data_IF_923909886023
#
_entry.id   IF_923909886023
#
_cell.length_a   1.000
_cell.length_b   1.000
_cell.length_c   1.000
_cell.angle_alpha   90.00
_cell.angle_beta   90.00
_cell.angle_gamma   90.00
#
_symmetry.space_group_name_H-M   'P 1'
#
loop_
_entity.id
_entity.type
_entity.pdbx_description
1 polymer ?
#
# COMPACT_ATOMS: atom_id res chain seq x y z
N UNK A 1 4.89 18.38 42.72
CA UNK A 1 4.97 16.74 41.81
C UNK A 1 4.17 16.68 40.32
N UNK A 2 3.08 17.42 39.85
CA UNK A 2 2.65 16.85 38.17
C UNK A 2 3.67 18.07 37.20
N UNK A 3 4.53 18.77 37.68
CA UNK A 3 5.49 19.15 36.81
C UNK A 3 6.55 17.78 36.28
N UNK A 4 6.86 17.38 37.10
CA UNK A 4 8.37 16.06 37.41
C UNK A 4 7.20 14.66 35.97
N UNK A 5 5.94 14.46 37.34
CA UNK A 5 4.95 14.03 35.85
C UNK A 5 4.96 14.32 34.95
N UNK A 6 4.77 14.91 34.54
CA UNK A 6 4.79 15.26 33.11
C UNK A 6 5.68 15.23 32.07
N UNK A 7 7.06 15.82 32.50
CA UNK A 7 8.30 15.52 31.76
C UNK A 7 8.08 13.74 31.61
N UNK A 8 8.39 13.27 32.68
CA UNK A 8 8.66 11.62 32.49
C UNK A 8 7.63 11.25 31.77
N UNK A 9 6.22 11.24 31.37
CA UNK A 9 5.39 11.16 30.23
C UNK A 9 5.54 11.62 29.46
N UNK A 10 6.12 13.08 29.00
CA UNK A 10 6.78 12.95 27.51
C UNK A 10 7.96 12.52 27.27
N UNK A 11 8.97 12.09 27.62
CA UNK A 11 9.90 11.44 27.60
C UNK A 11 9.69 9.86 27.15
N UNK A 12 9.08 9.25 28.08
CA UNK A 12 8.23 8.07 27.18
C UNK A 12 7.71 7.78 26.42
N UNK A 13 6.94 9.26 26.27
CA UNK A 13 5.79 9.28 24.65
C UNK A 13 7.05 9.19 23.70
N UNK A 14 8.25 10.06 23.89
CA UNK A 14 9.34 10.02 22.94
C UNK A 14 9.93 8.98 22.78
N UNK A 15 10.47 8.58 23.49
CA UNK A 15 11.06 7.12 23.44
C UNK A 15 9.87 6.24 22.52
N UNK A 16 8.73 5.94 23.38
CA UNK A 16 7.36 5.00 22.44
C UNK A 16 7.79 5.20 21.00
N UNK A 17 7.68 6.66 21.10
CA UNK A 17 7.83 7.23 19.54
C UNK A 17 8.66 7.02 18.16
N UNK A 18 10.35 6.94 19.07
CA UNK A 18 11.35 6.75 18.02
C UNK A 18 11.29 5.23 18.12
N UNK A 19 10.37 4.35 18.80
CA UNK A 19 10.82 2.87 18.91
C UNK A 19 9.43 2.57 18.31
N UNK A 20 8.52 3.08 18.54
CA UNK A 20 7.40 2.70 16.76
C UNK A 20 8.06 2.80 15.31
N UNK A 21 8.54 4.19 15.18
CA UNK A 21 9.06 4.47 13.78
C UNK A 21 9.96 3.36 13.42
N UNK A 22 11.23 3.09 14.28
CA UNK A 22 11.96 1.89 14.13
C UNK A 22 11.44 0.89 13.39
N UNK A 23 10.66 0.36 14.55
CA UNK A 23 9.78 -1.19 14.43
C UNK A 23 9.17 -1.06 12.72
N UNK A 24 8.07 0.57 12.57
CA UNK A 24 7.48 0.45 11.16
C UNK A 24 8.56 0.86 10.32
N UNK A 25 9.84 1.48 9.97
CA UNK A 25 10.62 1.35 9.12
C UNK A 25 10.99 -0.33 8.99
N UNK A 26 11.57 -1.21 10.16
CA UNK A 26 11.83 -2.07 9.67
C UNK A 26 11.01 -3.58 8.72
N UNK A 27 9.85 -3.18 9.30
CA UNK A 27 8.54 -3.65 8.86
C UNK A 27 8.20 -3.68 7.22
N UNK A 28 8.22 -2.14 6.60
CA UNK A 28 8.19 -1.55 5.53
C UNK A 28 9.45 -1.93 4.79
N UNK A 29 10.76 -1.72 5.35
CA UNK A 29 11.64 -2.52 4.41
C UNK A 29 11.80 -3.75 4.30
N UNK A 30 11.31 -4.67 5.12
CA UNK A 30 11.02 -6.30 4.68
C UNK A 30 9.43 -6.38 3.27
N UNK A 31 8.86 -5.62 3.32
CA UNK A 31 7.98 -5.11 2.48
C UNK A 31 8.54 -5.41 1.22
N UNK A 32 9.71 -4.79 0.54
CA UNK A 32 10.26 -5.02 -0.60
C UNK A 32 10.33 -3.38 -1.35
N UNK A 33 10.61 -3.37 -2.33
CA UNK A 33 11.43 -1.79 -2.73
C UNK A 33 10.44 -1.06 -3.97
N UNK A 34 9.12 -1.64 -3.56
CA UNK A 34 8.00 -0.77 -4.55
C UNK A 34 8.19 0.51 -4.42
N UNK A 35 7.92 0.96 -5.64
CA UNK A 35 7.23 2.28 -5.76
C UNK A 35 5.77 2.21 -5.57
N UNK A 36 5.48 3.75 -4.59
CA UNK A 36 3.82 3.65 -3.98
C UNK A 36 3.08 3.75 -5.22
N UNK A 37 3.28 3.73 -6.32
CA UNK A 37 2.47 4.08 -7.78
C UNK A 37 2.34 2.34 -8.60
N UNK A 38 3.21 1.26 -7.94
CA UNK A 38 3.38 0.29 -7.96
C UNK A 38 2.34 -0.92 -7.08
N UNK A 39 1.99 -0.23 -5.89
CA UNK A 39 1.34 -0.94 -4.63
C UNK A 39 -0.31 -1.58 -5.64
N UNK A 40 -0.72 -2.80 -5.02
CA UNK A 40 -1.81 -2.65 -5.18
C UNK A 40 -2.61 -2.41 -3.89
N UNK A 41 -4.01 -2.92 -4.20
CA UNK A 41 -5.26 -2.19 -3.22
C UNK A 41 -4.76 -2.73 -1.82
N UNK A 42 -4.41 -4.13 -1.86
CA UNK A 42 -3.95 -4.90 -0.50
C UNK A 42 -2.87 -3.95 0.03
N UNK A 43 -1.25 -4.10 -0.69
CA UNK A 43 -0.56 -3.43 0.02
C UNK A 43 -0.80 -1.60 0.52
N UNK A 44 -1.58 -1.08 -0.31
CA UNK A 44 -2.12 0.65 -0.12
C UNK A 44 -2.83 0.27 1.25
N UNK A 45 -3.89 -0.56 1.61
CA UNK A 45 -4.67 -0.75 2.82
C UNK A 45 -4.22 -1.76 4.07
N UNK A 46 -2.71 -2.11 3.92
CA UNK A 46 -2.15 -2.75 5.02
C UNK A 46 -1.09 -1.88 5.51
N UNK A 47 -0.73 -1.12 4.52
CA UNK A 47 0.35 0.09 4.98
C UNK A 47 0.01 1.25 5.59
N UNK A 48 -1.73 1.86 5.68
CA UNK A 48 -2.36 2.50 6.05
C UNK A 48 -2.59 1.97 7.83
N UNK A 49 -2.83 0.34 7.60
CA UNK A 49 -3.22 0.09 8.91
C UNK A 49 -2.63 -0.17 10.10
N UNK A 50 -0.92 -0.52 9.22
CA UNK A 50 0.02 -0.45 10.20
C UNK A 50 0.60 0.78 10.62
N UNK A 51 0.43 1.90 9.38
CA UNK A 51 0.60 3.32 10.30
C UNK A 51 -0.04 4.02 11.49
N UNK A 52 -2.09 3.04 10.87
CA UNK A 52 -2.90 3.27 12.53
C UNK A 52 -2.15 2.55 13.78
N UNK A 53 -1.93 1.40 13.38
CA UNK A 53 -1.46 0.70 14.64
C UNK A 53 0.12 1.30 15.10
N UNK A 54 1.47 1.77 14.42
CA UNK A 54 2.34 2.12 14.78
C UNK A 54 2.11 3.55 15.70
N UNK A 55 0.52 4.37 15.14
CA UNK A 55 0.84 5.67 16.23
C UNK A 55 0.31 4.66 17.65
N UNK A 56 -0.63 4.25 17.56
CA UNK A 56 -1.60 4.20 18.82
C UNK A 56 -0.07 3.22 19.47
N UNK A 57 0.67 2.43 19.44
CA UNK A 57 1.85 1.90 19.90
C UNK A 57 2.74 2.81 20.48
N UNK A 58 2.86 4.36 19.77
CA UNK A 58 3.59 5.75 20.32
C UNK A 58 3.08 6.15 21.58
N UNK A 59 1.71 5.81 21.61
CA UNK A 59 0.84 6.60 22.39
C UNK A 59 0.45 5.82 23.90
N UNK A 60 0.13 4.53 23.21
CA UNK A 60 -0.55 3.45 24.58
C UNK A 60 0.85 3.14 25.74
N UNK A 61 0.94 3.67 26.46
CA UNK A 61 2.30 3.68 27.48
C UNK A 61 2.48 1.92 27.98
N UNK A 62 1.20 1.84 28.40
CA UNK A 62 0.70 0.71 29.34
C UNK A 62 0.66 -0.63 28.84
N UNK A 63 -0.24 -0.88 27.71
CA UNK A 63 -0.20 -1.92 26.56
C UNK A 63 0.88 -1.93 26.02
N UNK A 64 1.96 -1.38 25.41
CA UNK A 64 2.93 -1.07 24.11
C UNK A 64 3.00 -2.52 23.18
N UNK A 65 2.41 -3.56 24.13
CA UNK A 65 2.52 -4.90 23.58
C UNK A 65 1.56 -5.60 22.46
N UNK A 66 0.54 -5.03 22.53
CA UNK A 66 -0.82 -5.10 22.07
C UNK A 66 -0.55 -4.82 20.16
N UNK A 67 -0.27 -3.21 20.32
CA UNK A 67 -0.09 -2.44 18.63
C UNK A 67 1.15 -3.39 18.37
N UNK A 68 2.10 -3.89 19.36
CA UNK A 68 3.36 -4.29 18.72
C UNK A 68 3.43 -5.88 18.14
N UNK A 69 2.57 -6.25 18.67
CA UNK A 69 1.69 -8.00 18.03
C UNK A 69 0.93 -7.52 17.11
N UNK A 70 0.47 -6.69 16.82
CA UNK A 70 -1.08 -6.55 15.80
C UNK A 70 0.25 -5.93 14.17
N UNK A 71 1.68 -4.90 14.73
CA UNK A 71 1.97 -4.87 13.84
C UNK A 71 3.08 -6.34 12.71
N UNK A 72 3.55 -6.34 14.02
CA UNK A 72 4.59 -7.83 13.50
C UNK A 72 3.55 -9.04 12.77
N UNK A 73 2.14 -9.64 13.40
CA UNK A 73 0.98 -10.12 12.42
C UNK A 73 0.96 -9.71 10.87
N UNK A 74 0.73 -7.87 10.93
CA UNK A 74 0.24 -7.66 9.51
C UNK A 74 1.52 -7.70 8.95
N UNK A 75 2.60 -7.45 9.45
CA UNK A 75 3.67 -7.45 8.85
C UNK A 75 4.03 -8.85 8.24
N UNK A 76 4.10 -10.03 8.69
CA UNK A 76 3.84 -11.23 8.51
C UNK A 76 2.97 -11.36 7.24
N UNK A 77 2.00 -10.92 7.53
CA UNK A 77 0.81 -10.90 6.66
C UNK A 77 1.06 -10.56 4.93
N UNK A 78 1.81 -9.32 5.06
CA UNK A 78 2.70 -8.67 3.88
C UNK A 78 3.44 -9.35 3.32
N UNK A 79 3.94 -9.96 4.48
CA UNK A 79 5.34 -10.67 3.69
C UNK A 79 5.21 -12.12 3.13
N UNK A 80 4.17 -12.39 3.69
CA UNK A 80 3.30 -13.80 2.97
C UNK A 80 2.87 -13.63 0.97
N UNK A 81 2.06 -12.32 1.89
CA UNK A 81 1.31 -12.31 0.22
C UNK A 81 2.27 -11.99 -0.87
N UNK A 82 2.85 -10.67 -0.41
CA UNK A 82 4.55 -10.43 -1.58
C UNK A 82 5.11 -12.06 -1.64
N UNK A 83 5.54 -12.88 -1.18
CA UNK A 83 5.83 -14.27 -1.36
C UNK A 83 4.87 -14.73 -2.41
N UNK A 84 3.98 -14.94 -2.05
CA UNK A 84 2.78 -15.47 -2.78
C UNK A 84 2.71 -14.73 -4.41
N UNK A 85 2.67 -13.58 -3.98
CA UNK A 85 2.66 -13.01 -5.59
C UNK A 85 3.93 -13.06 -6.14
N UNK A 86 4.46 -13.33 -5.76
CA UNK A 86 6.24 -13.55 -6.58
C UNK A 86 6.39 -15.03 -7.58
N UNK A 87 6.09 -16.33 -6.31
CA UNK A 87 5.84 -17.60 -6.39
C UNK A 87 5.13 -18.07 -7.20
N UNK A 88 3.69 -17.64 -6.94
CA UNK A 88 2.25 -18.18 -7.52
C UNK A 88 1.88 -17.48 -8.77
N UNK A 89 1.46 -17.51 -9.60
CA UNK A 89 0.71 -16.68 -10.91
C UNK A 89 -0.53 -17.08 -10.59
N UNK A 90 -1.75 -17.96 -9.81
CA UNK A 90 -2.74 -17.81 -9.36
C UNK A 90 -2.61 -16.80 -8.45
N UNK A 91 -2.52 -16.62 -7.27
CA UNK A 91 -1.77 -15.62 -6.12
C UNK A 91 -2.16 -14.60 -7.15
N UNK A 92 -1.29 -14.25 -8.01
CA UNK A 92 -1.07 -12.46 -8.59
C UNK A 92 -2.18 -12.47 -9.17
N UNK A 93 -3.03 -13.36 -9.78
CA UNK A 93 -3.70 -13.01 -10.58
C UNK A 93 -5.03 -12.62 -10.04
N UNK A 94 -5.00 -13.42 -8.62
CA UNK A 94 -6.41 -13.30 -7.60
C UNK A 94 -6.07 -11.75 -6.92
N UNK A 95 -5.42 -11.45 -6.56
CA UNK A 95 -4.87 -10.20 -5.61
C UNK A 95 -4.80 -9.03 -6.61
N UNK A 96 -4.06 -9.14 -7.79
CA UNK A 96 -3.46 -8.09 -8.65
C UNK A 96 -4.94 -8.03 -10.02
N UNK A 97 -5.65 -8.49 -10.00
CA UNK A 97 -6.24 -9.29 -11.05
C UNK A 97 -5.43 -9.37 -12.68
N UNK A 98 -6.82 -9.50 -13.62
CA UNK A 98 -5.75 -9.45 -15.14
C UNK A 98 -6.00 -8.17 -15.81
N UNK A 99 -4.75 -8.54 -16.80
CA UNK A 99 -4.60 -7.34 -17.57
C UNK A 99 -6.14 -7.19 -18.42
N UNK A 100 -6.84 -6.25 -18.70
CA UNK A 100 -7.79 -5.88 -19.55
C UNK A 100 -7.30 -5.62 -20.50
N UNK A 101 -7.35 -5.67 -21.67
CA UNK A 101 -7.01 -4.52 -22.97
C UNK A 101 -8.40 -3.93 -23.26
N UNK A 102 -7.99 -2.36 -23.03
CA UNK A 102 -8.90 -1.22 -23.12
C UNK A 102 -9.44 -0.73 -24.67
N UNK A 103 -7.67 -1.06 -25.24
CA UNK A 103 -7.56 -0.58 -26.47
C UNK A 103 -6.72 -1.74 -27.25
N UNK A 104 -6.52 -1.71 -28.84
CA UNK A 104 -6.13 -2.21 -29.59
C UNK A 104 -6.55 -1.54 -31.22
N UNK A 105 -5.15 -1.26 -31.73
CA UNK A 105 -4.88 -0.88 -33.05
C UNK A 105 -6.27 0.52 -33.28
N UNK A 106 -6.01 1.18 -31.68
CA UNK A 106 -6.84 2.47 -32.37
C UNK A 106 -8.25 2.34 -31.52
N UNK A 107 -8.48 0.94 -31.09
CA UNK A 107 -10.17 0.99 -31.13
C UNK A 107 -10.07 0.76 -29.84
N UNK A 108 -11.40 1.17 -28.93
CA UNK A 108 -11.55 1.68 -27.73
C UNK A 108 -12.90 0.50 -27.77
N UNK A 109 -12.22 -0.64 -26.53
CA UNK A 109 -13.18 -1.34 -26.12
C UNK A 109 -14.30 -0.84 -24.99
N UNK A 110 -15.07 -0.51 -25.37
CA UNK A 110 -16.07 -0.16 -24.12
C UNK A 110 -17.11 -0.98 -23.13
N UNK A 111 -17.19 -1.79 -23.57
CA UNK A 111 -17.24 -2.94 -22.59
C UNK A 111 -16.25 -3.21 -21.82
N UNK A 112 -14.69 -3.53 -22.05
CA UNK A 112 -13.84 -3.39 -21.16
C UNK A 112 -13.48 -2.85 -20.19
N UNK A 113 -13.74 -1.26 -20.95
CA UNK A 113 -13.68 -0.04 -19.84
C UNK A 113 -14.81 -0.28 -19.01
N UNK A 114 -15.97 -0.49 -19.47
CA UNK A 114 -16.98 -0.60 -18.01
C UNK A 114 -16.37 -1.37 -16.74
N UNK A 115 -15.90 -2.94 -17.48
CA UNK A 115 -15.28 -3.81 -16.46
C UNK A 115 -14.72 -3.30 -15.99
N UNK A 116 -13.94 -2.84 -16.55
CA UNK A 116 -12.30 -2.31 -15.67
C UNK A 116 -12.69 -1.06 -14.65
N UNK A 117 -14.20 -0.64 -15.30
CA UNK A 117 -15.01 0.74 -13.95
C UNK A 117 -14.24 1.93 -14.22
N UNK A 118 -13.50 2.10 -15.75
CA UNK A 118 -13.15 3.35 -16.00
C UNK A 118 -13.77 4.05 -17.08
N UNK A 119 -13.86 5.40 -16.69
CA UNK A 119 -14.60 6.05 -18.23
C UNK A 119 -13.70 6.34 -19.24
N UNK A 120 -13.99 6.68 -19.93
CA UNK A 120 -13.15 7.13 -21.65
C UNK A 120 -12.60 7.98 -21.13
N UNK A 121 -12.89 9.33 -20.36
CA UNK A 121 -12.14 10.07 -19.94
C UNK A 121 -10.81 10.36 -19.59
N UNK A 122 -11.23 9.69 -18.37
CA UNK A 122 -10.06 8.65 -17.28
C UNK A 122 -9.32 7.78 -18.15
N UNK A 123 -9.70 7.03 -18.81
CA UNK A 123 -8.69 6.24 -19.93
C UNK A 123 -8.06 7.14 -20.47
N UNK A 124 -8.20 8.36 -21.30
CA UNK A 124 -7.91 9.58 -22.16
C UNK A 124 -6.34 10.64 -21.48
N UNK A 125 -6.88 10.54 -20.19
CA UNK A 125 -6.30 11.21 -19.52
C UNK A 125 -5.13 10.40 -19.03
N UNK A 126 -5.19 9.13 -18.34
CA UNK A 126 -3.80 8.26 -18.40
C UNK A 126 -3.18 8.42 -19.38
N UNK A 127 -3.44 7.95 -21.20
CA UNK A 127 -2.71 7.73 -22.07
C UNK A 127 -1.98 9.08 -22.15
N UNK A 128 -2.56 10.66 -22.31
CA UNK A 128 -2.16 11.57 -21.85
C UNK A 128 -0.71 11.87 -20.95
N UNK A 129 -1.08 11.07 -19.77
CA UNK A 129 0.10 11.18 -18.64
C UNK A 129 1.10 9.88 -19.28
N UNK A 130 0.73 8.96 -19.84
CA UNK A 130 1.75 7.76 -19.99
C UNK A 130 2.62 8.59 -21.12
N UNK A 131 2.45 9.51 -21.98
CA UNK A 131 2.96 10.52 -23.32
C UNK A 131 2.30 10.23 -24.05
N UNK A 132 1.31 9.42 -24.58
CA UNK A 132 0.38 8.92 -25.48
C UNK A 132 -0.35 9.95 -26.12
N UNK A 133 -0.75 10.99 -26.95
CA UNK A 133 -1.36 12.14 -27.22
C UNK A 133 -2.13 11.44 -28.57
N UNK A 134 -1.57 10.77 -30.06
CA UNK A 134 -2.60 10.07 -30.66
C UNK A 134 -2.63 8.81 -30.65
N UNK A 135 -3.77 8.23 -30.33
CA UNK A 135 -4.24 6.95 -30.22
C UNK A 135 -4.09 5.78 -31.18
N UNK A 136 -3.67 6.86 -32.24
CA UNK A 136 -3.65 5.70 -33.47
C UNK A 136 -1.95 5.34 -33.39
N UNK A 137 -1.20 5.71 -32.38
CA UNK A 137 0.36 4.96 -32.22
C UNK A 137 0.11 3.72 -31.14
N UNK A 138 -0.81 3.37 -30.46
CA UNK A 138 -1.16 2.81 -29.88
C UNK A 138 -1.42 1.87 -30.54
N UNK A 139 -0.75 0.39 -29.81
CA UNK A 139 -0.88 -1.09 -30.54
C UNK A 139 -2.15 -1.94 -29.43
N UNK A 140 -1.52 -1.62 -28.26
CA UNK A 140 -2.48 -2.25 -27.00
C UNK A 140 -2.14 -1.24 -26.24
N UNK A 141 -3.50 -1.21 -25.05
CA UNK A 141 -3.61 -0.49 -24.13
C UNK A 141 -4.44 -0.97 -23.26
#
# INVERSE_FOLDING_TARGET
MGKMQAVQEMINVFVASVVSLAVLFILTRLGGKRQIAQMNLFDYVNSITIGSIAAEMATNLEQWYRPLTAMIVYGIAAFAVHYGTCKNRNVRLWLSGQAIPLMENGTIYKAELGRAKIDLNEFLAQARVAGYFDLNEVQCA
#
